data_IF_939665257679
#
_entry.id   IF_939665257679
#
_cell.length_a   1.000
_cell.length_b   1.000
_cell.length_c   1.000
_cell.angle_alpha   90.00
_cell.angle_beta   90.00
_cell.angle_gamma   90.00
#
_symmetry.space_group_name_H-M   'P 1'
#
loop_
_entity.id
_entity.type
_entity.pdbx_description
1 polymer ?
#
# COMPACT_ATOMS: atom_id res chain seq x y z
N UNK A 1 -7.68 1.19 -10.60
CA UNK A 1 -5.78 1.88 -10.07
C UNK A 1 -6.50 2.99 -9.74
N UNK A 2 -7.14 3.78 -9.86
CA UNK A 2 -6.86 5.22 -9.36
C UNK A 2 -7.70 5.04 -8.24
N UNK A 3 -9.07 4.65 -8.06
CA UNK A 3 -9.48 4.56 -6.30
C UNK A 3 -8.34 3.58 -5.64
N UNK A 4 -7.45 2.94 -5.76
CA UNK A 4 -6.73 2.57 -4.91
C UNK A 4 -5.31 3.96 -4.73
N UNK A 5 -5.23 4.76 -5.61
CA UNK A 5 -4.44 5.66 -5.19
C UNK A 5 -4.84 6.89 -4.16
N UNK A 6 -6.15 6.99 -4.82
CA UNK A 6 -7.09 7.85 -4.26
C UNK A 6 -7.14 7.93 -2.79
N UNK A 7 -7.67 6.74 -2.34
CA UNK A 7 -7.29 5.67 -1.01
C UNK A 7 -6.47 6.16 -0.19
N UNK A 8 -5.39 5.64 -0.99
CA UNK A 8 -3.43 5.96 -0.39
C UNK A 8 -3.60 7.54 -0.10
N UNK A 9 -3.71 8.38 -1.06
CA UNK A 9 -3.69 10.10 -0.96
C UNK A 9 -4.69 10.62 0.34
N UNK A 10 -5.81 9.59 0.47
CA UNK A 10 -6.47 9.79 1.61
C UNK A 10 -6.08 9.63 2.98
N UNK A 11 -5.54 8.47 2.56
CA UNK A 11 -4.55 7.81 4.40
C UNK A 11 -3.58 8.84 4.52
N UNK A 12 -2.76 9.50 3.61
CA UNK A 12 -1.15 9.61 4.21
C UNK A 12 -1.49 11.17 3.93
N UNK A 13 -2.96 11.95 3.63
CA UNK A 13 -3.14 13.37 3.73
C UNK A 13 -4.05 13.52 5.09
N UNK A 14 -3.32 14.48 5.73
CA UNK A 14 -3.98 15.56 7.60
C UNK A 14 -4.98 15.25 7.45
N UNK A 15 -5.87 16.34 6.15
CA UNK A 15 -6.83 16.67 6.62
C UNK A 15 -8.30 15.48 7.23
N UNK A 16 -8.26 14.01 6.86
CA UNK A 16 -8.84 13.12 7.03
C UNK A 16 -8.44 12.55 8.10
N UNK A 17 -7.70 12.23 8.91
CA UNK A 17 -6.86 11.52 9.63
C UNK A 17 -7.86 11.04 10.68
N UNK A 18 -8.70 11.60 11.43
CA UNK A 18 -9.72 11.06 12.23
C UNK A 18 -10.66 9.68 11.67
N UNK A 19 -11.15 10.68 10.33
CA UNK A 19 -11.62 9.32 9.77
C UNK A 19 -11.32 7.91 9.18
N UNK A 20 -9.51 8.18 8.78
CA UNK A 20 -9.08 7.36 8.64
C UNK A 20 -9.01 6.82 9.44
N UNK A 21 -8.25 7.00 10.56
CA UNK A 21 -8.35 6.07 12.21
C UNK A 21 -9.48 5.36 12.35
N UNK A 22 -10.60 5.92 12.68
CA UNK A 22 -11.96 5.49 12.74
C UNK A 22 -11.71 3.48 11.83
N UNK A 23 -11.73 4.17 10.35
CA UNK A 23 -11.81 2.88 9.01
C UNK A 23 -10.90 1.81 9.36
N UNK A 24 -9.51 2.67 9.82
CA UNK A 24 -8.97 1.42 10.47
C UNK A 24 -8.56 0.62 11.10
N UNK A 25 -9.61 1.31 12.66
CA UNK A 25 -10.09 0.95 13.89
C UNK A 25 -10.98 -0.24 13.34
N UNK A 26 -12.14 0.06 12.87
CA UNK A 26 -12.94 -0.95 12.14
C UNK A 26 -12.67 -2.43 11.71
N UNK A 27 -11.94 -1.61 10.60
CA UNK A 27 -11.51 -2.97 9.31
C UNK A 27 -10.37 -4.03 9.72
N UNK A 28 -9.73 -3.35 10.85
CA UNK A 28 -8.68 -4.16 11.16
C UNK A 28 -8.93 -4.74 12.38
N UNK A 29 -9.77 -4.18 12.92
CA UNK A 29 -10.01 -4.63 14.44
C UNK A 29 -9.21 -4.32 15.78
N UNK A 30 -8.43 -2.97 15.83
CA UNK A 30 -7.23 -2.58 16.40
C UNK A 30 -7.79 -1.49 17.09
N UNK A 31 -7.89 -2.07 18.72
CA UNK A 31 -8.14 -1.39 19.30
C UNK A 31 -7.46 -0.25 19.91
N UNK A 32 -6.24 -0.17 20.02
CA UNK A 32 -5.48 0.85 20.42
C UNK A 32 -5.02 2.08 19.24
N UNK A 33 -4.92 2.88 20.19
CA UNK A 33 -4.27 4.30 18.81
C UNK A 33 -2.97 4.35 18.35
N UNK A 34 -2.09 3.64 18.63
CA UNK A 34 -1.01 4.02 18.84
C UNK A 34 -0.59 2.83 17.49
N UNK A 35 -0.75 1.80 17.53
CA UNK A 35 -1.03 0.58 16.48
C UNK A 35 -1.65 1.19 15.55
N UNK A 36 -2.69 1.25 15.42
CA UNK A 36 -3.49 2.54 14.51
C UNK A 36 -2.39 3.40 13.49
N UNK A 37 -2.15 4.56 14.52
CA UNK A 37 -0.53 5.39 14.16
C UNK A 37 0.40 4.67 13.35
N UNK A 38 0.58 3.66 13.95
CA UNK A 38 2.09 3.09 13.49
C UNK A 38 1.30 2.21 12.56
N UNK A 39 0.30 1.55 11.97
CA UNK A 39 0.20 1.09 10.50
C UNK A 39 -0.05 1.99 9.66
N UNK A 40 -0.76 2.91 9.96
CA UNK A 40 -0.99 4.12 8.87
C UNK A 40 0.67 4.93 8.27
N UNK A 41 1.92 4.69 9.21
CA UNK A 41 2.95 5.90 8.87
C UNK A 41 3.46 4.36 8.40
N UNK A 42 3.08 3.11 8.26
CA UNK A 42 3.95 2.15 7.12
C UNK A 42 4.13 2.35 5.69
N UNK A 43 2.64 3.31 5.59
CA UNK A 43 2.10 3.79 4.28
C UNK A 43 3.03 4.11 3.32
N UNK A 44 4.08 3.90 2.15
CA UNK A 44 4.49 4.65 1.48
C UNK A 44 3.96 5.65 -0.16
N UNK A 45 4.16 6.71 -0.04
CA UNK A 45 3.41 7.53 -1.23
C UNK A 45 3.74 6.87 -2.39
N UNK A 46 5.14 6.20 -2.83
CA UNK A 46 5.22 5.46 -3.92
C UNK A 46 5.25 3.76 -3.78
N UNK A 47 3.79 3.30 -4.32
CA UNK A 47 3.86 2.28 -3.72
C UNK A 47 4.35 1.23 -5.42
N UNK A 48 5.20 1.37 -5.09
CA UNK A 48 5.61 0.41 -6.15
C UNK A 48 6.48 -0.76 -5.95
N UNK A 49 5.68 -1.81 -6.37
CA UNK A 49 5.96 -3.39 -6.57
C UNK A 49 7.64 -3.33 -6.74
N UNK A 50 8.04 -4.43 -5.34
CA UNK A 50 9.11 -4.13 -5.41
C UNK A 50 9.76 -5.96 -5.31
N UNK A 51 10.49 -7.09 -5.84
CA UNK A 51 10.61 -7.95 -6.51
C UNK A 51 11.43 -8.64 -5.22
N UNK A 52 12.68 -7.98 -4.95
CA UNK A 52 13.15 -8.04 -3.70
C UNK A 52 12.72 -8.52 -2.00
N UNK A 53 11.63 -7.73 -1.63
CA UNK A 53 10.82 -8.12 -0.38
C UNK A 53 9.54 -9.68 -0.80
N UNK A 54 9.41 -9.42 -2.35
CA UNK A 54 8.27 -10.46 -2.36
C UNK A 54 9.10 -11.61 -2.61
N UNK A 55 10.26 -11.50 -3.14
CA UNK A 55 11.15 -13.08 -3.19
C UNK A 55 11.02 -13.64 -2.19
N UNK A 56 11.52 -12.53 -0.96
CA UNK A 56 11.60 -12.97 0.73
C UNK A 56 10.38 -13.50 1.31
N UNK A 57 9.17 -12.73 1.08
CA UNK A 57 8.15 -12.89 2.00
C UNK A 57 7.97 -14.67 1.22
N UNK A 58 8.07 -15.08 -0.57
CA UNK A 58 7.58 -15.80 -1.13
C UNK A 58 8.33 -17.13 -0.11
N UNK A 59 9.80 -16.81 0.18
CA UNK A 59 10.76 -17.98 0.52
C UNK A 59 10.11 -18.28 2.39
N UNK A 60 9.60 -17.15 3.21
CA UNK A 60 9.11 -17.35 4.72
C UNK A 60 7.56 -18.13 4.35
N UNK A 61 6.84 -17.49 3.30
CA UNK A 61 5.37 -18.49 2.96
C UNK A 61 5.76 -20.13 3.17
N UNK A 62 6.47 -20.26 1.80
CA UNK A 62 6.85 -21.46 1.22
C UNK A 62 7.27 -22.52 2.83
N UNK A 63 8.02 -21.71 3.89
CA UNK A 63 8.05 -22.79 5.34
C UNK A 63 6.35 -23.67 5.48
N UNK A 64 5.16 -22.92 5.14
CA UNK A 64 3.86 -23.54 5.40
C UNK A 64 3.44 -24.09 4.59
N UNK A 65 3.74 -23.42 3.25
CA UNK A 65 2.76 -23.58 1.96
C UNK A 65 4.03 -23.66 0.84
N UNK A 66 4.30 -24.70 0.67
CA UNK A 66 5.18 -24.56 -1.09
C UNK A 66 4.81 -24.79 -2.30
N UNK A 67 3.26 -24.44 -1.90
CA UNK A 67 2.74 -24.13 -3.57
C UNK A 67 3.23 -22.86 -3.77
N UNK A 68 3.59 -21.86 -2.95
CA UNK A 68 3.54 -20.50 -3.16
C UNK A 68 4.67 -20.19 -4.38
N UNK A 69 5.88 -21.68 -4.35
CA UNK A 69 6.80 -21.67 -5.17
C UNK A 69 6.58 -21.86 -6.77
N UNK A 70 5.02 -22.06 -7.03
CA UNK A 70 4.87 -22.20 -8.46
C UNK A 70 4.23 -20.58 -8.94
N UNK A 71 4.34 -19.75 -8.15
CA UNK A 71 3.73 -18.60 -8.20
C UNK A 71 5.02 -17.39 -8.95
N UNK A 72 4.80 -17.28 -10.02
CA UNK A 72 5.93 -16.52 -10.18
C UNK A 72 6.32 -14.91 -9.76
N UNK A 73 6.63 -14.24 -8.99
CA UNK A 73 6.62 -13.17 -8.60
C UNK A 73 7.02 -11.83 -9.45
N UNK A 74 8.07 -12.04 -10.62
CA UNK A 74 7.86 -10.94 -11.37
C UNK A 74 6.65 -10.90 -12.25
N UNK A 75 5.93 -12.21 -12.68
CA UNK A 75 4.80 -11.97 -13.17
C UNK A 75 3.40 -11.61 -12.55
N UNK A 76 3.25 -11.33 -11.48
CA UNK A 76 2.34 -10.75 -10.33
C UNK A 76 2.84 -9.28 -10.37
N UNK A 77 4.12 -8.92 -10.85
CA UNK A 77 4.47 -7.34 -10.55
C UNK A 77 3.41 -6.22 -12.02
N UNK A 78 2.75 -5.53 -11.95
CA UNK A 78 2.23 -4.94 -13.09
C UNK A 78 2.48 -3.37 -12.82
N UNK A 79 3.87 -2.79 -12.62
CA UNK A 79 4.06 -1.44 -11.85
C UNK A 79 4.10 -0.27 -13.66
N UNK A 80 3.81 -0.76 -14.97
CA UNK A 80 3.41 0.42 -16.13
C UNK A 80 2.61 1.57 -15.51
N UNK A 81 1.13 0.73 -14.74
CA UNK A 81 0.53 2.18 -14.50
C UNK A 81 0.59 2.95 -13.59
N UNK A 82 1.14 2.37 -12.55
CA UNK A 82 1.52 3.55 -11.28
C UNK A 82 2.48 4.16 -12.07
N UNK A 83 3.85 3.50 -12.71
CA UNK A 83 5.13 4.19 -12.90
C UNK A 83 4.53 5.18 -14.19
N UNK A 84 3.73 4.98 -15.17
CA UNK A 84 3.12 6.03 -15.93
C UNK A 84 2.63 7.10 -15.13
N UNK A 85 1.37 6.58 -13.98
CA UNK A 85 1.15 7.87 -13.57
C UNK A 85 1.74 8.84 -12.51
N UNK A 86 3.12 8.35 -12.25
CA UNK A 86 3.91 8.68 -11.79
C UNK A 86 4.96 9.71 -12.44
N UNK A 87 4.92 9.26 -13.61
CA UNK A 87 6.02 10.03 -14.66
C UNK A 87 5.13 10.93 -15.30
N UNK A 88 3.83 10.91 -15.58
CA UNK A 88 2.83 11.93 -16.39
C UNK A 88 2.67 13.25 -15.16
N UNK A 89 3.49 12.85 -14.11
CA UNK A 89 2.95 13.79 -12.63
C UNK A 89 1.80 14.10 -12.32
N UNK A 90 1.08 13.36 -12.51
CA UNK A 90 -0.53 13.25 -12.05
C UNK A 90 -0.38 12.29 -10.57
N UNK A 91 0.66 11.69 -9.88
CA UNK A 91 0.37 11.40 -8.61
C UNK A 91 1.08 12.18 -8.10
N UNK A 92 1.76 13.15 -8.35
CA UNK A 92 2.34 14.47 -7.75
C UNK A 92 1.10 15.29 -7.06
N UNK A 93 0.29 15.80 -8.43
CA UNK A 93 -1.10 16.47 -8.42
C UNK A 93 -1.75 15.94 -7.36
N UNK A 94 -2.04 14.45 -7.76
CA UNK A 94 -2.98 14.13 -6.64
C UNK A 94 -2.96 14.15 -5.60
N UNK A 95 -1.61 14.16 -4.79
CA UNK A 95 -1.39 13.71 -3.17
C UNK A 95 -1.60 15.62 -2.95
N UNK A 96 -1.49 16.72 -3.85
CA UNK A 96 -1.41 17.83 -3.81
C UNK A 96 -2.76 18.12 -2.81
N UNK A 97 -3.74 17.60 -3.89
CA UNK A 97 -4.98 18.06 -4.10
C UNK A 97 -5.57 17.18 -2.51
N UNK A 98 -4.81 16.65 -2.06
CA UNK A 98 -5.38 15.47 -0.31
C UNK A 98 -4.57 15.87 0.93
N UNK A 99 -3.49 16.45 0.40
CA UNK A 99 -2.70 17.65 1.98
C UNK A 99 -3.08 18.40 2.06
#
# INVERSE_FOLDING_TARGET
>A
MHALLEALALCLGGRNKGKVMQAFKTALSISDEESTASSLGELRRKPYPSLAPLAKMQAVISIHDPRVLKVSVTDLIEDRFVRKFDEDGELDALYVAYT
#
